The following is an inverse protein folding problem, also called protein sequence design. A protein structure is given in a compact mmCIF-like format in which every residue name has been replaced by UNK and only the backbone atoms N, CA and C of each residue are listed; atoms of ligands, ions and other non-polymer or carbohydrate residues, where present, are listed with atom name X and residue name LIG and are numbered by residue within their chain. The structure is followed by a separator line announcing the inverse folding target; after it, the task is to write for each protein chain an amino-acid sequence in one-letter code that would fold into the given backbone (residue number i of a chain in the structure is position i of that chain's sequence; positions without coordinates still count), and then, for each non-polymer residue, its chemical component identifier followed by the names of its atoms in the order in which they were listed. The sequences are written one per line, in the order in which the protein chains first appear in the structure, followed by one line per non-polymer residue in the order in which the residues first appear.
data_IF_038737872744
#
_entry.id   IF_038737872744
#
_cell.length_a   1.000
_cell.length_b   1.000
_cell.length_c   1.000
_cell.angle_alpha   90.00
_cell.angle_beta   90.00
_cell.angle_gamma   90.00
#
_symmetry.space_group_name_H-M   'P 1'
#
loop_
_entity.id
_entity.type
_entity.pdbx_description
1 polymer ?
#
# COMPACT_ATOMS: atom_id res chain seq x y z
N UNK A 1 7.46 -10.46 -6.31
CA UNK A 1 6.65 -10.47 -5.21
C UNK A 1 5.67 -9.48 -5.03
N UNK A 2 5.71 -7.93 -5.44
CA UNK A 2 4.28 -7.44 -5.15
C UNK A 2 3.48 -8.07 -6.42
N UNK A 3 4.18 -7.75 -7.40
CA UNK A 3 3.20 -8.32 -8.69
C UNK A 3 2.89 -9.68 -8.60
N UNK A 4 3.00 -10.41 -7.77
CA UNK A 4 2.79 -11.54 -7.81
C UNK A 4 1.30 -11.93 -6.71
N UNK A 5 1.53 -11.35 -5.92
CA UNK A 5 0.45 -11.02 -4.96
C UNK A 5 -0.81 -10.20 -4.44
N UNK A 6 -0.76 -9.44 -5.18
CA UNK A 6 -1.68 -8.23 -5.59
C UNK A 6 -2.77 -9.52 -5.89
N UNK A 7 -4.29 -8.88 -5.43
CA UNK A 7 -5.45 -10.06 -5.18
C UNK A 7 -5.58 -11.09 -4.88
N UNK A 8 -4.41 -11.85 -3.91
CA UNK A 8 -4.14 -12.85 -3.20
C UNK A 8 -4.86 -12.52 -1.78
N UNK A 9 -5.66 -13.44 -0.77
CA UNK A 9 -6.69 -13.44 0.20
C UNK A 9 -5.12 -12.95 1.05
N UNK A 10 -4.37 -14.24 1.39
CA UNK A 10 -3.65 -14.20 2.56
C UNK A 10 -2.07 -13.49 2.61
N UNK A 11 -2.04 -12.51 1.98
CA UNK A 11 -1.06 -11.37 1.76
C UNK A 11 -1.57 -10.05 2.40
N UNK A 12 -1.81 -10.09 3.77
CA UNK A 12 -1.63 -8.94 4.96
C UNK A 12 -0.25 -8.45 5.17
N UNK A 13 0.62 -8.68 4.63
CA UNK A 13 2.27 -8.43 4.55
C UNK A 13 1.99 -7.63 3.48
N UNK A 14 1.56 -7.14 2.73
CA UNK A 14 1.28 -6.12 1.30
C UNK A 14 1.70 -4.70 2.16
N UNK A 15 1.18 -4.96 3.35
CA UNK A 15 0.76 -3.58 3.87
C UNK A 15 1.98 -2.70 4.45
N UNK A 16 3.04 -3.63 5.09
CA UNK A 16 4.09 -3.13 4.89
C UNK A 16 5.56 -3.20 4.12
N UNK A 17 4.96 -3.46 2.97
CA UNK A 17 6.37 -3.65 1.66
C UNK A 17 6.79 -2.09 1.67
N UNK A 18 5.99 -1.24 1.41
CA UNK A 18 6.23 0.05 1.24
C UNK A 18 6.89 0.94 2.07
N UNK A 19 7.48 0.53 3.25
CA UNK A 19 8.34 0.36 4.28
C UNK A 19 9.84 0.00 3.76
N UNK A 20 10.12 -0.96 3.08
CA UNK A 20 10.93 -2.01 2.82
C UNK A 20 11.11 -1.48 1.19
N UNK A 21 10.35 -1.17 0.26
CA UNK A 21 10.48 -0.92 -0.89
C UNK A 21 10.68 0.44 -1.27
N UNK A 22 10.40 1.56 -0.43
CA UNK A 22 10.53 2.72 -0.99
C UNK A 22 12.45 3.30 -0.54
N UNK A 23 12.52 2.61 0.64
CA UNK A 23 14.18 2.48 1.31
C UNK A 23 15.34 2.28 -0.19
N UNK A 24 14.87 1.31 -1.49
CA UNK A 24 15.92 0.17 -2.07
C UNK A 24 15.64 1.28 -3.31
N UNK A 25 14.10 2.07 -3.91
CA UNK A 25 13.93 2.94 -4.90
C UNK A 25 14.90 3.38 -5.73
N UNK A 26 15.79 4.51 -4.47
CA UNK A 26 16.76 5.61 -5.19
C UNK A 26 17.97 4.95 -5.82
N UNK A 27 18.21 3.13 -5.69
CA UNK A 27 19.28 2.84 -6.40
C UNK A 27 18.24 1.89 -7.22
N UNK A 28 17.23 2.02 -7.64
CA UNK A 28 16.89 1.19 -9.01
C UNK A 28 16.89 2.04 -10.19
N UNK A 29 17.31 1.29 -11.62
CA UNK A 29 17.25 1.96 -12.41
C UNK A 29 16.05 1.78 -13.38
N UNK A 30 16.13 2.39 -14.67
CA UNK A 30 14.76 2.37 -15.34
C UNK A 30 13.37 1.65 -15.69
N UNK A 31 14.79 0.42 -16.08
CA UNK A 31 14.44 -0.85 -16.72
C UNK A 31 13.20 -1.57 -16.28
N UNK A 32 12.62 -1.71 -14.84
CA UNK A 32 11.65 -2.06 -14.27
C UNK A 32 9.96 -1.91 -14.77
N UNK A 33 10.12 -0.53 -15.48
CA UNK A 33 8.89 0.20 -15.87
C UNK A 33 8.13 -1.19 -16.35
N UNK A 34 8.81 -1.62 -17.75
CA UNK A 34 7.60 -2.79 -18.22
C UNK A 34 7.68 -3.87 -17.74
N UNK A 35 8.63 -4.55 -16.80
CA UNK A 35 8.26 -6.00 -16.21
C UNK A 35 7.29 -6.18 -14.64
N UNK A 36 7.82 -4.45 -14.26
CA UNK A 36 7.63 -4.97 -12.72
C UNK A 36 5.94 -3.72 -12.52
N UNK A 37 6.31 -2.48 -13.02
CA UNK A 37 5.60 -1.76 -12.63
C UNK A 37 4.04 -1.16 -13.13
N UNK A 38 4.54 -1.90 -14.56
CA UNK A 38 3.15 -1.63 -15.54
C UNK A 38 2.35 -3.45 -15.59
N UNK A 39 2.67 -3.89 -15.19
CA UNK A 39 2.00 -5.38 -15.03
C UNK A 39 1.16 -5.37 -13.64
N UNK A 40 1.75 -4.46 -12.65
CA UNK A 40 1.14 -4.50 -11.36
C UNK A 40 -0.31 -3.56 -11.46
N UNK A 41 0.23 -2.33 -12.34
CA UNK A 41 -1.05 -1.48 -12.48
C UNK A 41 -1.89 -2.00 -13.50
N UNK A 42 -1.90 -2.59 -14.64
CA UNK A 42 -3.22 -3.26 -14.81
C UNK A 42 -4.06 -4.47 -14.20
N UNK A 43 -3.34 -4.98 -13.52
CA UNK A 43 -3.66 -5.84 -12.70
C UNK A 43 -4.68 -5.10 -11.78
N UNK A 44 -4.09 -4.20 -10.97
CA UNK A 44 -4.72 -3.56 -10.39
C UNK A 44 -6.42 -2.74 -11.07
N UNK A 45 -5.93 -1.99 -11.53
CA UNK A 45 -7.22 -1.85 -12.94
C UNK A 45 -7.91 -2.35 -12.96
N UNK A 46 -7.78 -4.00 -13.38
CA UNK A 46 -8.88 -5.17 -13.69
C UNK A 46 -9.45 -5.23 -12.81
N UNK A 47 -8.73 -5.37 -11.11
CA UNK A 47 -9.54 -5.78 -10.04
C UNK A 47 -10.52 -4.61 -9.25
N UNK A 48 -10.16 -3.04 -9.74
CA UNK A 48 -11.23 -1.66 -9.57
C UNK A 48 -12.25 -2.02 -10.56
N UNK A 49 -11.75 -2.54 -11.99
CA UNK A 49 -13.25 -2.83 -12.90
C UNK A 49 -14.21 -3.57 -11.85
N UNK A 50 -13.50 -4.70 -11.63
CA UNK A 50 -14.46 -5.55 -11.36
C UNK A 50 -15.41 -5.56 -9.60
N UNK A 51 -14.28 -4.98 -8.60
CA UNK A 51 -15.07 -4.59 -7.87
C UNK A 51 -16.06 -3.56 -7.43
N UNK A 52 -15.77 -2.69 -8.79
CA UNK A 52 -16.99 -1.52 -8.88
C UNK A 52 -18.23 -1.78 -9.55
N UNK A 53 -18.26 -3.10 -10.82
CA UNK A 53 -19.51 -4.02 -11.58
C UNK A 53 -19.81 -4.21 -10.39
N UNK A 54 -19.17 -5.14 -9.15
CA UNK A 54 -20.09 -6.20 -8.11
C UNK A 54 -20.98 -4.85 -7.91
N UNK A 55 -20.20 -3.91 -7.20
CA UNK A 55 -21.14 -3.47 -6.50
C UNK A 55 -22.16 -2.80 -7.21
N UNK A 56 -22.12 -2.02 -8.34
CA UNK A 56 -22.85 -1.62 -9.18
C UNK A 56 -24.27 -2.98 -9.32
N UNK A 57 -23.73 -3.86 -9.60
CA UNK A 57 -24.67 -5.23 -9.69
C UNK A 57 -25.73 -4.88 -8.53
N UNK A 58 -24.96 -5.53 -7.35
CA UNK A 58 -25.40 -5.13 -5.58
C UNK A 58 -26.13 -4.34 -5.47
N UNK A 59 -26.21 -2.80 -5.70
CA UNK A 59 -26.94 -1.75 -6.07
C UNK A 59 -28.23 -2.02 -6.74
N UNK A 60 -28.22 -2.63 -7.90
CA UNK A 60 -29.24 -3.14 -8.56
C UNK A 60 -29.88 -4.51 -8.46
N UNK A 61 -29.60 -5.18 -7.61
CA UNK A 61 -29.40 -6.13 -7.54
C UNK A 61 -29.46 -6.64 -5.89
N UNK A 62 -30.23 -6.55 -4.79
CA UNK A 62 -29.93 -6.51 -3.82
C UNK A 62 -29.89 -7.98 -3.31
N UNK A 63 -30.81 -8.49 -3.85
CA UNK A 63 -31.36 -9.99 -3.19
C UNK A 63 -30.14 -11.13 -3.84
N UNK A 64 -29.37 -10.95 -4.62
CA UNK A 64 -28.38 -11.60 -5.64
C UNK A 64 -26.86 -11.13 -4.70
N UNK A 65 -26.93 -10.33 -4.30
CA UNK A 65 -25.56 -10.22 -4.02
C UNK A 65 -25.29 -10.19 -2.53
N UNK A 66 -23.70 -11.20 -2.61
CA UNK A 66 -23.20 -11.27 -1.38
C UNK A 66 -22.29 -10.11 -0.76
N UNK A 67 -23.09 -9.12 0.25
CA UNK A 67 -22.48 -8.22 0.55
C UNK A 67 -21.24 -7.98 1.20
N UNK A 68 -21.03 -9.15 2.02
CA UNK A 68 -19.74 -9.58 2.63
C UNK A 68 -18.34 -9.95 1.57
N UNK A 69 -18.85 -10.75 0.00
CA UNK A 69 -17.84 -10.64 -0.50
C UNK A 69 -17.26 -9.33 -1.18
N UNK A 70 -18.47 -8.31 -1.61
CA UNK A 70 -18.04 -7.19 -1.97
C UNK A 70 -17.39 -6.37 -1.23
N UNK A 71 -17.49 -6.27 0.13
CA UNK A 71 -16.92 -6.08 0.98
C UNK A 71 -15.09 -6.43 1.29
N UNK A 72 -15.69 -7.83 1.50
CA UNK A 72 -13.72 -8.47 1.07
C UNK A 72 -13.24 -7.96 0.43
N UNK A 73 -13.46 -7.70 -1.24
CA UNK A 73 -12.93 -7.85 -2.43
C UNK A 73 -12.58 -6.33 -2.40
N UNK A 74 -13.25 -5.41 -1.99
CA UNK A 74 -12.63 -3.55 -1.91
C UNK A 74 -11.67 -3.60 -0.99
N UNK A 75 -11.69 -4.18 0.24
CA UNK A 75 -11.17 -4.19 1.43
C UNK A 75 -9.65 -4.74 0.80
N UNK A 76 -9.53 -5.94 -0.05
CA UNK A 76 -8.27 -6.71 -0.52
C UNK A 76 -7.22 -5.56 -1.78
N UNK A 77 -8.86 -4.92 -2.68
CA UNK A 77 -8.31 -3.56 -3.58
C UNK A 77 -7.54 -2.88 -3.06
N UNK A 78 -8.13 -2.05 -2.05
CA UNK A 78 -7.19 -1.03 -1.10
C UNK A 78 -6.07 -0.73 -1.03
N UNK A 79 -5.95 -2.70 -0.12
CA UNK A 79 -4.77 -2.74 0.85
C UNK A 79 -3.62 -2.88 -0.87
N UNK A 80 -4.30 -3.46 -1.92
CA UNK A 80 -2.78 -3.66 -2.98
C UNK A 80 -2.57 -2.56 -3.88
N UNK A 81 -3.63 -1.57 -3.57
CA UNK A 81 -3.49 0.52 -4.23
C UNK A 81 -2.09 0.58 -2.98
N UNK A 82 -2.73 0.85 -2.15
CA UNK A 82 -1.54 1.14 -0.57
C UNK A 82 -0.52 0.80 -0.70
N UNK A 83 -0.13 -0.47 -1.42
CA UNK A 83 1.08 -0.97 -0.96
C UNK A 83 1.61 -0.83 -2.22
N UNK A 84 0.64 -0.61 -3.41
CA UNK A 84 1.84 -0.06 -4.75
C UNK A 84 1.87 1.46 -5.20
N UNK A 85 1.04 2.16 -4.60
CA UNK A 85 0.73 3.69 -4.63
C UNK A 85 1.86 4.53 -4.30
N UNK A 86 2.55 4.18 -3.38
CA UNK A 86 3.85 4.58 -2.35
C UNK A 86 4.98 4.35 -3.08
N UNK A 87 5.11 3.07 -3.93
CA UNK A 87 6.34 2.71 -4.85
C UNK A 87 6.37 3.25 -5.49
N UNK A 88 5.14 3.36 -6.27
CA UNK A 88 4.98 4.35 -7.70
C UNK A 88 5.33 5.26 -7.27
N UNK A 89 4.70 6.42 -6.54
CA UNK A 89 5.10 7.83 -6.81
C UNK A 89 6.52 7.97 -6.66
N UNK A 90 7.17 7.47 -5.45
CA UNK A 90 8.72 7.51 -5.39
C UNK A 90 9.55 7.35 -6.65
N UNK A 91 9.20 5.95 -7.31
CA UNK A 91 9.75 5.65 -8.91
C UNK A 91 9.51 6.29 -9.74
N UNK A 92 8.07 7.49 -9.69
CA UNK A 92 7.97 8.34 -10.94
C UNK A 92 8.86 9.59 -10.41
N UNK A 93 9.22 9.88 -9.42
CA UNK A 93 9.31 11.08 -8.66
C UNK A 93 11.18 11.01 -9.07
N UNK A 94 11.76 9.68 -8.87
CA UNK A 94 12.77 9.90 -9.05
C UNK A 94 13.42 9.67 -10.67
N UNK A 95 12.33 9.16 -11.62
CA UNK A 95 12.33 8.73 -12.67
C UNK A 95 11.85 10.10 -13.92
N UNK A 96 11.38 10.92 -12.99
CA UNK A 96 10.41 12.66 -13.83
C UNK A 96 10.95 13.07 -15.33
N UNK A 97 12.45 13.18 -14.95
CA UNK A 97 13.20 14.11 -15.90
C UNK A 97 13.37 12.90 -17.10
N UNK A 98 13.75 11.68 -16.80
CA UNK A 98 14.23 10.90 -18.29
C UNK A 98 12.45 10.68 -18.60
N UNK A 99 11.38 10.37 -18.12
CA UNK A 99 10.18 9.95 -18.72
C UNK A 99 9.44 11.45 -19.38
N UNK A 100 9.71 12.38 -19.42
CA UNK A 100 9.48 13.55 -19.57
C UNK A 100 10.27 13.55 -20.54
N UNK A 101 11.55 13.54 -20.85
CA UNK A 101 12.57 13.84 -22.22
C UNK A 101 12.06 12.30 -22.94
N UNK A 102 11.94 11.60 -22.71
CA UNK A 102 11.39 10.12 -23.55
C UNK A 102 10.54 9.51 -23.37
N UNK A 103 9.14 9.64 -23.39
CA UNK A 103 8.03 8.87 -23.29
C UNK A 103 7.79 7.80 -23.72
N UNK A 104 7.32 6.77 -23.31
CA UNK A 104 7.61 5.28 -23.85
C UNK A 104 5.84 4.91 -23.42
N UNK A 105 5.23 4.10 -24.38
CA UNK A 105 4.17 3.40 -23.99
C UNK A 105 3.82 2.75 -22.79
N UNK A 106 5.01 2.07 -22.06
CA UNK A 106 4.98 1.30 -20.79
C UNK A 106 4.53 2.76 -19.75
N UNK A 107 5.14 3.89 -19.98
CA UNK A 107 4.72 4.99 -18.78
C UNK A 107 3.45 5.36 -19.01
N UNK A 108 3.09 5.50 -20.29
CA UNK A 108 2.14 6.27 -20.82
C UNK A 108 0.70 5.03 -19.85
N UNK A 109 0.70 4.10 -20.16
CA UNK A 109 0.05 2.93 -19.68
C UNK A 109 -0.27 2.73 -18.04
N UNK A 110 1.11 3.46 -17.27
CA UNK A 110 1.13 3.36 -16.08
C UNK A 110 -0.28 4.71 -15.65
N UNK A 111 0.15 5.61 -16.29
CA UNK A 111 -0.53 6.85 -15.99
C UNK A 111 -2.04 6.48 -16.82
N UNK A 112 -2.30 5.80 -17.37
CA UNK A 112 -3.94 5.75 -17.68
C UNK A 112 -4.42 4.78 -16.77
N UNK A 113 -3.43 2.89 -16.59
CA UNK A 113 -4.48 2.77 -15.84
C UNK A 113 -4.62 3.12 -14.79
N UNK A 114 -3.82 4.52 -13.49
CA UNK A 114 -4.10 4.79 -12.79
C UNK A 114 -4.96 5.66 -12.58
N UNK A 115 -4.95 6.46 -13.91
CA UNK A 115 -5.97 7.15 -14.07
C UNK A 115 -7.76 6.83 -13.81
N UNK A 116 -7.58 5.54 -14.52
CA UNK A 116 -8.57 4.43 -14.39
C UNK A 116 -8.83 4.02 -12.69
N UNK A 117 -8.23 3.68 -12.31
CA UNK A 117 -8.44 3.38 -10.64
C UNK A 117 -8.80 4.80 -9.67
N UNK A 118 -8.26 6.33 -9.93
CA UNK A 118 -9.19 6.96 -9.57
C UNK A 118 -9.92 7.27 -9.85
N UNK A 119 -10.17 7.43 -11.02
CA UNK A 119 -11.76 7.47 -11.38
C UNK A 119 -13.01 6.41 -10.35
N UNK A 120 -12.46 5.31 -10.77
CA UNK A 120 -13.41 4.39 -9.76
C UNK A 120 -13.43 4.62 -8.32
N UNK A 121 -12.69 4.87 -7.76
CA UNK A 121 -12.08 5.23 -6.03
C UNK A 121 -12.98 6.77 -5.95
N UNK A 122 -13.49 7.76 -7.20
CA UNK A 122 -13.77 8.53 -6.91
C UNK A 122 -15.69 8.60 -6.76
N UNK A 123 -15.82 7.43 -7.60
CA UNK A 123 -17.29 7.15 -7.80
C UNK A 123 -18.06 5.79 -6.67
N UNK A 124 -17.20 5.20 -6.58
CA UNK A 124 -17.23 3.66 -5.31
C UNK A 124 -16.97 4.31 -4.17
N UNK A 125 -18.77 3.71 -3.41
CA UNK A 125 -18.69 4.43 -1.93
C UNK A 125 -18.25 3.03 -0.93
N UNK A 126 -17.93 1.54 -1.80
CA UNK A 126 -17.19 0.62 -1.12
C UNK A 126 -15.96 0.65 -1.33
N UNK A 127 -15.04 1.25 -2.09
CA UNK A 127 -13.93 1.09 -2.39
C UNK A 127 -13.73 2.66 -1.02
N UNK A 128 -14.00 4.25 -0.84
CA UNK A 128 -14.32 4.76 0.01
C UNK A 128 -13.83 4.70 1.36
N UNK A 129 -15.32 3.46 1.85
CA UNK A 129 -15.73 2.84 2.87
C UNK A 129 -14.28 2.26 3.54
N UNK A 130 -13.99 1.71 2.39
CA UNK A 130 -12.88 0.46 2.75
C UNK A 130 -11.28 1.25 2.84
N UNK A 131 -11.40 2.38 2.50
CA UNK A 131 -9.91 2.98 2.36
C UNK A 131 -10.34 3.67 3.86
N UNK A 132 -10.97 3.99 4.71
CA UNK A 132 -11.72 4.76 5.81
C UNK A 132 -11.01 3.81 6.65
N UNK A 133 -11.48 2.59 6.61
CA UNK A 133 -11.29 1.69 7.45
C UNK A 133 -9.92 1.12 7.40
N UNK A 134 -9.28 0.70 6.08
CA UNK A 134 -7.66 0.46 6.19
C UNK A 134 -6.97 1.75 6.97
N UNK A 135 -7.05 3.05 6.64
CA UNK A 135 -6.35 3.79 7.25
C UNK A 135 -6.57 3.82 9.15
N UNK A 136 -7.86 3.64 9.33
CA UNK A 136 -8.13 3.56 10.73
C UNK A 136 -7.18 2.01 11.24
N UNK A 137 -7.55 1.32 11.01
CA UNK A 137 -6.09 0.13 11.05
C UNK A 137 -4.97 0.48 11.20
N UNK A 138 -4.35 1.49 10.09
CA UNK A 138 -2.97 1.71 9.85
C UNK A 138 -2.41 2.44 11.06
N UNK A 139 -3.25 3.39 11.25
CA UNK A 139 -3.15 4.19 12.17
C UNK A 139 -2.92 3.34 13.81
N UNK A 140 -3.46 2.62 14.24
CA UNK A 140 -3.61 1.64 14.97
C UNK A 140 -2.39 0.78 15.15
N UNK A 141 -2.51 0.27 13.62
CA UNK A 141 -0.47 -1.00 13.95
C UNK A 141 0.65 0.14 13.45
N UNK A 142 0.55 1.65 12.92
CA UNK A 142 1.69 2.58 13.30
C UNK A 142 2.11 3.02 15.18
N UNK A 143 1.15 3.07 15.54
CA UNK A 143 1.00 3.65 16.70
C UNK A 143 1.22 2.41 17.72
N UNK A 144 1.03 0.87 17.27
CA UNK A 144 1.57 -0.01 18.23
C UNK A 144 3.09 -0.50 17.49
N UNK A 145 3.30 -0.25 16.56
CA UNK A 145 4.34 -0.64 16.37
C UNK A 145 5.78 0.96 16.46
N UNK A 146 5.24 2.08 16.79
CA UNK A 146 5.57 3.34 17.44
C UNK A 146 5.61 3.91 18.80
N UNK A 147 4.76 2.63 19.69
CA UNK A 147 4.91 2.63 21.11
C UNK A 147 6.31 1.11 21.41
N UNK A 148 6.83 0.79 20.65
CA UNK A 148 8.46 0.25 21.14
C UNK A 148 9.03 1.81 21.69
N UNK A 149 9.18 2.10 23.14
CA UNK A 149 9.74 3.28 23.90
C UNK A 149 10.76 3.39 23.47
N UNK A 150 11.87 3.91 22.50
CA UNK A 150 12.77 3.99 21.95
C UNK A 150 13.09 5.31 22.73
N UNK A 151 13.36 5.52 23.96
CA UNK A 151 13.47 6.82 25.00
C UNK A 151 15.21 7.01 24.43
N UNK A 152 15.17 7.91 23.20
CA UNK A 152 16.28 8.54 22.96
C UNK A 152 16.89 9.20 24.20
N UNK A 153 18.21 9.55 24.38
CA UNK A 153 18.86 10.67 24.57
C UNK A 153 18.70 10.34 25.99
N UNK A 154 18.61 11.57 26.91
CA UNK A 154 18.54 11.32 28.44
C UNK A 154 18.27 10.52 29.75
N UNK A 155 17.29 9.92 28.89
CA UNK A 155 16.36 8.73 29.59
C UNK A 155 16.84 7.99 29.01
N UNK A 156 17.35 7.33 28.24
CA UNK A 156 18.14 5.56 27.93
C UNK A 156 19.12 6.04 28.56
N UNK A 157 20.06 6.84 28.81
CA UNK A 157 20.99 6.68 29.89
C UNK A 157 21.05 6.67 31.05
N UNK A 158 19.63 7.32 31.86
CA UNK A 158 19.13 7.04 32.89
C UNK A 158 18.97 5.80 33.05
N UNK A 159 18.02 5.26 32.69
CA UNK A 159 17.61 3.63 32.52
C UNK A 159 18.80 2.65 32.70
N UNK A 160 19.95 2.95 31.37
CA UNK A 160 21.28 2.08 31.39
C UNK A 160 21.99 2.69 33.00
N UNK A 161 22.08 3.52 33.06
CA UNK A 161 22.65 3.39 34.85
C UNK A 161 22.03 2.94 36.01
N UNK A 162 20.83 3.17 35.70
CA UNK A 162 19.63 2.23 36.87
C UNK A 162 20.06 0.86 37.04
N UNK A 163 20.17 0.33 35.62
CA UNK A 163 20.34 -1.20 35.68
C UNK A 163 21.91 -1.66 36.01
N UNK A 164 23.03 -1.05 35.88
CA UNK A 164 24.22 -0.87 36.25
C UNK A 164 23.93 -0.82 37.92
N UNK A 165 23.37 0.03 38.32
CA UNK A 165 23.76 0.35 39.80
C UNK A 165 22.50 -0.89 40.88
N UNK A 166 21.70 -1.49 40.29
CA UNK A 166 20.97 -2.81 40.66
C UNK A 166 22.13 -4.06 40.90
N UNK A 167 23.05 -4.20 39.38
CA UNK A 167 23.68 -5.31 39.07
C UNK A 167 24.65 -5.48 40.18
N UNK A 168 25.15 -4.01 41.24
CA UNK A 168 26.06 -4.39 42.34
C UNK A 168 25.86 -4.50 43.74
N UNK A 169 24.08 -4.75 43.38
CA UNK A 169 24.17 -4.72 45.13
C UNK A 169 23.63 -6.55 45.51
N UNK A 170 24.08 -7.12 45.02
CA UNK A 170 24.39 -8.89 44.89
C UNK A 170 25.74 -8.90 45.27
N UNK A 171 26.43 -9.05 46.38
CA UNK A 171 27.23 -9.70 47.14
C UNK A 171 26.97 -9.79 48.14
#
# INVERSE_FOLDING_TARGET
MIRDHVGIDNAPWLCRVNCFAVQIIPHVTCDPVKEYMLPVAERLRRLAEMAYKDEEHMRTHPDDADEGTVAEDNARLVRDVYAYFPILMKYCDLHRAQWLKQPSWETDGIYENVAVIFKIWSLSQHFKREELNFMAQYEEGTLAVGTGEMKTGKAAIAERKKKRREGQVLK
#
